data_IF_630889132917
#
_entry.id   IF_630889132917
#
_cell.length_a   1.000
_cell.length_b   1.000
_cell.length_c   1.000
_cell.angle_alpha   90.00
_cell.angle_beta   90.00
_cell.angle_gamma   90.00
#
_symmetry.space_group_name_H-M   'P 1'
#
loop_
_entity.id
_entity.type
_entity.pdbx_description
1 polymer ?
#
# COMPACT_ATOMS: atom_id res chain seq x y z
N UNK A 1 33.66 -5.70 -56.24
CA UNK A 1 34.09 -5.65 -54.52
C UNK A 1 32.92 -4.94 -54.21
N UNK A 2 31.98 -5.67 -53.18
CA UNK A 2 31.00 -4.94 -52.88
C UNK A 2 31.08 -5.21 -50.93
N UNK A 3 31.44 -4.34 -50.24
CA UNK A 3 32.11 -4.00 -48.70
C UNK A 3 30.45 -4.09 -48.28
N UNK A 4 29.85 -5.36 -47.53
CA UNK A 4 28.89 -5.20 -46.36
C UNK A 4 29.68 -4.78 -45.68
N UNK A 5 28.85 -3.72 -44.67
CA UNK A 5 29.02 -2.93 -43.63
C UNK A 5 27.94 -3.85 -42.46
N UNK A 6 27.80 -4.49 -41.54
CA UNK A 6 27.37 -5.10 -40.50
C UNK A 6 27.60 -3.83 -39.54
N UNK A 7 26.30 -3.64 -39.42
CA UNK A 7 26.06 -2.19 -38.10
C UNK A 7 25.63 -3.35 -36.80
N UNK A 8 26.77 -3.26 -36.14
CA UNK A 8 26.37 -4.04 -34.67
C UNK A 8 25.68 -2.60 -33.88
N UNK A 9 24.52 -2.40 -34.02
CA UNK A 9 23.70 -1.81 -32.74
C UNK A 9 23.96 -2.27 -31.48
N UNK A 10 24.84 -1.44 -31.14
CA UNK A 10 25.13 -2.02 -29.65
C UNK A 10 24.01 -0.67 -28.71
N UNK A 11 23.26 -1.99 -28.69
CA UNK A 11 21.60 -1.79 -27.55
C UNK A 11 22.39 -1.03 -26.28
N UNK A 12 22.05 0.40 -26.20
CA UNK A 12 22.73 0.67 -25.11
C UNK A 12 21.46 0.45 -23.83
N UNK A 13 22.08 -0.53 -22.85
CA UNK A 13 20.80 -0.53 -21.91
C UNK A 13 21.23 1.00 -20.88
N UNK A 14 20.20 1.83 -21.58
CA UNK A 14 19.82 3.09 -21.18
C UNK A 14 19.40 2.40 -19.75
N UNK A 15 20.21 2.91 -18.48
CA UNK A 15 19.57 2.73 -17.10
C UNK A 15 18.02 3.13 -17.04
N UNK A 16 17.48 2.43 -17.35
CA UNK A 16 15.92 2.32 -17.03
C UNK A 16 15.32 2.98 -15.78
N UNK A 17 15.52 4.53 -15.85
CA UNK A 17 15.08 5.04 -14.48
C UNK A 17 13.77 4.70 -13.76
N UNK A 18 14.26 4.08 -13.11
CA UNK A 18 13.28 3.29 -11.86
C UNK A 18 12.63 3.72 -11.21
N UNK A 19 11.46 3.36 -11.62
CA UNK A 19 10.31 3.95 -10.62
C UNK A 19 10.00 4.35 -9.28
N UNK A 20 10.54 5.06 -8.30
CA UNK A 20 10.85 5.15 -7.22
C UNK A 20 9.25 4.94 -6.29
N UNK A 21 9.19 4.39 -5.59
CA UNK A 21 7.87 3.93 -5.00
C UNK A 21 7.83 4.32 -3.84
N UNK A 22 6.61 4.45 -2.68
CA UNK A 22 6.69 4.89 -1.40
C UNK A 22 6.29 3.36 -0.69
N UNK A 23 7.05 2.98 0.20
CA UNK A 23 6.48 1.49 0.76
C UNK A 23 5.09 1.85 1.22
N UNK A 24 5.19 3.03 1.87
CA UNK A 24 3.87 3.25 3.02
C UNK A 24 2.54 4.22 2.31
N UNK A 25 2.62 4.50 0.99
CA UNK A 25 2.04 5.45 0.33
C UNK A 25 2.49 6.71 0.19
N UNK A 26 1.44 7.60 -0.93
CA UNK A 26 2.30 8.50 -1.68
C UNK A 26 2.57 10.23 -1.31
N UNK A 27 3.37 10.62 -1.02
CA UNK A 27 3.69 11.57 0.24
C UNK A 27 2.88 13.04 -0.64
N UNK A 28 2.74 13.06 -1.85
CA UNK A 28 2.43 13.76 -2.95
C UNK A 28 1.28 14.03 -3.17
N UNK A 29 0.89 12.76 -4.33
CA UNK A 29 -0.05 12.09 -4.63
C UNK A 29 -2.05 12.47 -3.75
N UNK A 30 -1.74 13.80 -3.86
CA UNK A 30 -3.17 13.90 -2.90
C UNK A 30 -4.40 13.72 -3.45
N UNK A 31 -4.91 12.13 -4.11
CA UNK A 31 -5.66 12.06 -5.41
C UNK A 31 -6.50 11.13 -5.03
N UNK A 32 -7.52 10.11 -6.06
CA UNK A 32 -8.23 9.08 -5.91
C UNK A 32 -7.00 8.26 -6.37
N UNK A 33 -6.60 7.01 -5.56
CA UNK A 33 -6.15 5.74 -6.19
C UNK A 33 -6.61 4.61 -6.22
N UNK A 34 -6.23 3.69 -7.02
CA UNK A 34 -6.33 2.27 -7.19
C UNK A 34 -5.32 2.23 -6.94
N UNK A 35 -4.73 0.61 -6.45
CA UNK A 35 -3.87 0.23 -5.81
C UNK A 35 -3.04 -0.51 -7.42
N UNK A 36 -3.72 0.27 -8.76
CA UNK A 36 -2.64 -0.16 -9.97
C UNK A 36 -1.14 -0.03 -9.68
N UNK A 37 -0.69 0.75 -8.50
CA UNK A 37 0.92 1.15 -8.39
C UNK A 37 1.11 0.16 -7.67
N UNK A 38 0.54 -1.39 -7.74
CA UNK A 38 1.05 -2.35 -6.65
C UNK A 38 1.61 -2.87 -6.97
N UNK A 39 2.16 -2.93 -8.75
CA UNK A 39 3.47 -3.74 -9.08
C UNK A 39 4.63 -3.00 -8.41
N UNK A 40 5.06 -2.19 -7.81
CA UNK A 40 6.00 -1.79 -6.94
C UNK A 40 5.59 -2.58 -5.44
N UNK A 41 4.73 -2.88 -4.80
CA UNK A 41 4.41 -3.23 -3.54
C UNK A 41 4.41 -5.00 -3.49
N UNK A 42 4.54 -5.94 -2.51
CA UNK A 42 4.81 -7.32 -2.40
C UNK A 42 3.27 -7.50 -2.07
N UNK A 43 2.01 -8.26 -2.54
CA UNK A 43 0.88 -9.12 -1.86
C UNK A 43 1.39 -9.60 -0.55
N UNK A 44 0.24 -9.58 0.10
CA UNK A 44 0.75 -10.18 1.93
C UNK A 44 -0.03 -11.96 1.49
N UNK A 45 -0.68 -11.73 0.57
CA UNK A 45 -1.74 -12.98 0.49
C UNK A 45 -1.72 -13.42 -1.21
N UNK A 46 -1.61 -14.82 -1.32
CA UNK A 46 -2.04 -15.52 -2.86
C UNK A 46 -3.57 -15.08 -3.13
N UNK A 47 -4.40 -15.66 -2.33
CA UNK A 47 -5.99 -15.13 -2.69
C UNK A 47 -6.27 -13.83 -3.45
N UNK A 48 -5.23 -12.66 -3.22
CA UNK A 48 -5.14 -11.31 -3.69
C UNK A 48 -4.66 -11.39 -5.19
N UNK A 49 -4.35 -12.48 -5.57
CA UNK A 49 -3.57 -12.73 -7.06
C UNK A 49 -4.91 -13.41 -7.74
N UNK A 50 -5.08 -14.04 -7.39
CA UNK A 50 -6.02 -15.13 -7.75
C UNK A 50 -6.37 -14.99 -9.33
N UNK A 51 -6.72 -13.71 -9.65
CA UNK A 51 -6.76 -13.81 -11.00
C UNK A 51 -5.59 -13.48 -12.08
N UNK A 52 -4.56 -14.24 -11.00
CA UNK A 52 -3.22 -14.39 -11.91
C UNK A 52 -2.43 -16.08 -12.30
N UNK A 53 -1.75 -16.53 -13.26
CA UNK A 53 -1.34 -17.81 -12.98
C UNK A 53 -0.50 -18.03 -11.84
N UNK A 54 -0.36 -19.05 -11.14
CA UNK A 54 0.68 -19.26 -10.21
C UNK A 54 1.69 -18.62 -9.99
N UNK A 55 3.12 -19.13 -10.76
CA UNK A 55 4.07 -18.61 -10.96
C UNK A 55 4.34 -17.30 -11.17
N UNK A 56 2.88 -16.36 -11.48
CA UNK A 56 2.74 -15.16 -11.61
C UNK A 56 2.37 -14.50 -10.16
N UNK A 57 2.08 -14.99 -9.39
CA UNK A 57 1.30 -15.03 -8.46
C UNK A 57 2.25 -15.08 -6.93
N UNK A 58 3.51 -16.36 -7.04
CA UNK A 58 4.57 -16.66 -6.15
C UNK A 58 5.45 -15.35 -6.69
N UNK A 59 5.88 -14.72 -7.61
CA UNK A 59 7.07 -13.82 -7.82
C UNK A 59 6.29 -12.31 -7.17
N UNK A 60 5.04 -12.30 -6.91
CA UNK A 60 4.27 -11.02 -6.27
C UNK A 60 4.12 -10.80 -5.17
N UNK A 61 4.49 -12.05 -4.20
CA UNK A 61 4.72 -12.02 -2.57
C UNK A 61 6.30 -11.62 -2.16
N UNK A 62 5.75 -11.35 -0.91
CA UNK A 62 7.24 -11.11 -0.70
C UNK A 62 8.63 -11.90 -0.71
N UNK A 63 8.17 -13.15 -0.37
CA UNK A 63 9.20 -14.32 -0.97
C UNK A 63 9.74 -14.16 -2.33
N UNK A 64 9.28 -14.24 -3.37
CA UNK A 64 9.27 -14.06 -4.55
C UNK A 64 9.91 -12.57 -4.99
N UNK A 65 10.29 -11.54 -4.24
CA UNK A 65 10.48 -10.29 -4.40
C UNK A 65 11.66 -9.90 -3.00
N UNK A 66 10.84 -9.11 -2.10
CA UNK A 66 11.83 -8.77 -1.25
C UNK A 66 13.01 -9.70 -0.66
N UNK A 67 11.82 -10.79 -0.16
CA UNK A 67 12.73 -11.34 0.57
C UNK A 67 14.03 -12.20 0.03
N UNK A 68 13.71 -12.63 -1.70
CA UNK A 68 14.88 -12.70 -2.60
C UNK A 68 16.23 -11.77 -2.76
N UNK A 69 15.68 -10.51 -2.81
CA UNK A 69 16.89 -9.08 -3.09
C UNK A 69 17.83 -9.43 -1.76
N UNK A 70 16.71 -9.76 -0.66
CA UNK A 70 17.85 -9.16 1.11
C UNK A 70 18.13 -10.35 0.56
N UNK A 71 18.55 -11.52 0.66
CA UNK A 71 19.04 -13.44 0.78
C UNK A 71 20.13 -13.05 -0.24
N UNK A 72 19.53 -12.77 -1.56
CA UNK A 72 21.17 -12.32 -2.84
C UNK A 72 21.39 -11.66 -2.24
N UNK A 73 21.20 -10.22 -0.90
CA UNK A 73 22.75 -9.40 -0.95
C UNK A 73 22.33 -8.53 -2.38
N UNK A 74 20.77 -8.32 -3.34
CA UNK A 74 21.19 -7.20 -3.90
C UNK A 74 21.32 -5.88 -3.85
N UNK A 75 22.57 -4.91 -4.73
CA UNK A 75 22.10 -3.82 -4.28
C UNK A 75 22.49 -2.98 -3.23
N UNK A 76 21.53 -2.67 -2.08
CA UNK A 76 21.86 -1.75 -1.00
C UNK A 76 22.05 -3.23 0.13
N UNK A 77 21.48 -4.09 -0.23
CA UNK A 77 21.57 -4.97 0.97
C UNK A 77 23.02 -6.21 0.68
N UNK A 78 24.04 -6.18 -0.28
CA UNK A 78 24.74 -6.34 -0.20
C UNK A 78 26.72 -5.44 0.75
N UNK A 79 26.06 -4.82 1.26
CA UNK A 79 26.71 -4.34 2.43
C UNK A 79 25.92 -4.98 4.13
N UNK A 80 25.28 -5.46 3.92
CA UNK A 80 24.89 -6.19 5.06
C UNK A 80 25.34 -7.74 5.03
N UNK A 81 25.93 -7.84 5.99
CA UNK A 81 26.22 -9.69 6.46
C UNK A 81 25.52 -10.39 6.33
N UNK A 82 25.65 -11.83 6.07
CA UNK A 82 24.53 -12.67 5.83
C UNK A 82 23.20 -13.12 7.09
N UNK A 83 24.19 -12.81 8.42
CA UNK A 83 23.52 -13.14 9.37
C UNK A 83 22.31 -11.98 9.72
N UNK A 84 23.16 -10.94 9.37
CA UNK A 84 22.11 -9.23 9.34
C UNK A 84 21.05 -9.23 8.41
N UNK A 85 20.80 -9.94 6.95
CA UNK A 85 20.53 -9.98 6.19
C UNK A 85 19.14 -11.12 6.66
N UNK A 86 19.46 -11.97 7.34
CA UNK A 86 18.51 -13.25 7.93
C UNK A 86 17.77 -12.21 8.84
N UNK A 87 18.58 -11.46 10.15
CA UNK A 87 17.79 -10.51 11.22
C UNK A 87 17.05 -9.60 10.61
N UNK A 88 17.58 -9.22 9.08
CA UNK A 88 16.43 -8.35 8.70
C UNK A 88 15.16 -8.97 8.29
N UNK A 89 15.45 -10.10 7.28
CA UNK A 89 14.03 -11.15 6.94
C UNK A 89 13.01 -11.02 8.03
N UNK A 90 13.95 -12.09 9.39
CA UNK A 90 12.80 -12.16 10.55
C UNK A 90 12.29 -10.87 10.86
N UNK A 91 12.86 -10.40 10.86
CA UNK A 91 11.92 -8.44 11.86
C UNK A 91 10.78 -8.31 10.80
N UNK A 92 11.27 -8.44 9.49
CA UNK A 92 9.75 -8.10 8.83
C UNK A 92 9.08 -8.66 9.03
N UNK A 93 8.96 -10.65 8.43
CA UNK A 93 8.47 -11.24 8.61
C UNK A 93 7.39 -11.04 10.42
N UNK A 94 8.04 -10.80 11.39
CA UNK A 94 7.32 -10.63 12.61
C UNK A 94 6.43 -9.36 12.37
N UNK A 95 7.18 -8.30 11.78
CA UNK A 95 5.93 -6.67 11.24
C UNK A 95 4.81 -7.50 10.31
N UNK A 96 5.08 -8.56 9.09
CA UNK A 96 3.84 -8.78 8.37
C UNK A 96 2.69 -9.02 9.11
N UNK A 97 3.26 -10.37 10.33
CA UNK A 97 2.62 -11.07 11.05
C UNK A 97 1.45 -10.66 12.01
N UNK A 98 1.76 -8.75 12.03
CA UNK A 98 1.13 -8.45 12.75
C UNK A 98 0.58 -7.15 12.40
N UNK A 99 0.68 -6.85 10.66
CA UNK A 99 0.35 -6.00 10.18
C UNK A 99 -0.89 -6.28 9.39
N UNK A 100 -1.94 -5.82 9.11
CA UNK A 100 -3.18 -5.61 9.00
C UNK A 100 -4.17 -5.15 8.45
N UNK A 101 -5.21 -4.93 7.91
CA UNK A 101 -5.97 -4.06 8.13
C UNK A 101 -7.75 -5.06 7.96
N UNK A 102 -8.62 -4.23 8.70
CA UNK A 102 -10.22 -4.37 8.81
C UNK A 102 -10.98 -3.29 8.18
N UNK A 103 -12.43 -3.77 8.18
CA UNK A 103 -13.25 -2.96 7.55
C UNK A 103 -15.02 -2.95 8.16
N UNK A 104 -15.08 -2.15 8.31
CA UNK A 104 -16.40 -2.34 8.96
C UNK A 104 -17.86 -1.53 8.00
N UNK A 105 -18.90 -1.60 8.33
CA UNK A 105 -19.57 -0.86 7.30
C UNK A 105 -20.82 -0.81 8.28
N UNK A 106 -21.64 0.47 8.60
CA UNK A 106 -22.81 1.38 9.68
C UNK A 106 -23.63 0.03 9.26
N UNK A 107 -23.82 -0.09 8.17
CA UNK A 107 -24.71 -1.46 7.99
C UNK A 107 -24.62 -1.81 6.82
N UNK A 108 -25.05 -3.48 6.63
CA UNK A 108 -25.15 -4.51 5.54
C UNK A 108 -25.98 -3.98 4.64
N UNK A 109 -26.87 -3.30 4.54
CA UNK A 109 -28.09 -3.02 3.53
C UNK A 109 -28.38 -1.82 4.18
N UNK A 110 -28.47 -0.73 2.53
CA UNK A 110 -28.75 0.75 2.65
C UNK A 110 -29.85 1.14 1.41
N UNK A 111 -30.67 1.89 1.64
CA UNK A 111 -31.54 2.37 0.11
C UNK A 111 -30.88 3.02 -0.40
N UNK A 112 -31.32 3.03 -1.98
CA UNK A 112 -30.86 3.21 -2.97
C UNK A 112 -30.18 4.89 -2.58
N UNK A 113 -28.85 5.53 -3.08
CA UNK A 113 -28.41 6.73 -2.67
C UNK A 113 -28.67 6.94 -1.10
N UNK A 114 -29.05 6.35 -0.27
CA UNK A 114 -29.07 6.47 1.40
C UNK A 114 -27.43 5.85 2.04
N UNK A 115 -27.24 7.09 3.02
CA UNK A 115 -26.08 7.29 3.45
C UNK A 115 -25.62 5.83 4.10
N UNK A 116 -24.22 6.09 4.19
CA UNK A 116 -23.71 4.23 4.56
C UNK A 116 -22.21 5.56 4.93
N UNK A 117 -21.52 4.66 6.25
CA UNK A 117 -20.20 5.10 6.99
C UNK A 117 -19.52 3.88 6.74
N UNK A 118 -18.23 3.95 6.52
CA UNK A 118 -17.19 2.95 6.41
C UNK A 118 -15.90 3.01 7.18
N UNK A 119 -15.89 2.60 8.14
CA UNK A 119 -14.45 2.34 8.99
C UNK A 119 -13.69 1.62 9.08
N UNK A 120 -12.32 1.98 8.20
CA UNK A 120 -11.10 1.32 8.15
C UNK A 120 -10.26 1.02 9.17
N UNK A 121 -9.95 0.63 9.98
CA UNK A 121 -8.78 -0.14 10.54
C UNK A 121 -7.29 -0.95 10.44
N UNK A 122 -6.27 0.01 10.51
CA UNK A 122 -5.33 -0.73 9.88
C UNK A 122 -4.04 -0.64 11.34
N UNK A 123 -3.55 -2.04 11.30
CA UNK A 123 -2.44 -2.30 12.34
C UNK A 123 -1.09 -2.04 11.56
N UNK A 124 0.23 -1.98 12.43
CA UNK A 124 1.44 -2.33 11.73
C UNK A 124 1.98 -1.50 10.93
N UNK A 125 3.06 -2.10 10.06
CA UNK A 125 3.63 -0.83 9.14
C UNK A 125 5.04 -0.08 9.66
N UNK A 126 5.56 -0.09 9.05
CA UNK A 126 6.75 0.92 8.87
C UNK A 126 6.65 1.98 8.63
N UNK A 127 7.16 2.98 9.56
CA UNK A 127 6.44 4.39 8.80
C UNK A 127 7.67 5.67 8.17
N UNK A 128 7.49 6.50 7.90
CA UNK A 128 6.42 7.34 8.41
C UNK A 128 5.27 7.16 8.25
N UNK A 129 4.73 6.85 6.92
CA UNK A 129 3.39 6.98 6.49
C UNK A 129 2.70 5.55 5.83
N UNK A 130 1.59 5.35 6.45
CA UNK A 130 0.67 4.42 6.01
C UNK A 130 0.03 4.61 4.64
N UNK A 131 -0.74 4.26 3.44
CA UNK A 131 -1.39 4.00 2.47
C UNK A 131 -2.82 3.47 3.23
N UNK A 132 -3.98 4.10 2.59
CA UNK A 132 -5.15 3.52 2.84
C UNK A 132 -6.11 3.74 1.62
N UNK A 133 -7.15 2.72 0.97
CA UNK A 133 -7.72 2.79 0.26
C UNK A 133 -8.99 2.53 0.27
N UNK A 134 -10.25 2.86 -0.07
CA UNK A 134 -11.47 2.45 -0.19
C UNK A 134 -11.65 1.60 -1.53
N UNK A 135 -12.02 1.08 -1.96
CA UNK A 135 -11.74 -0.17 -3.03
C UNK A 135 -13.26 -0.89 -3.39
N UNK A 136 -13.52 -1.14 -4.37
CA UNK A 136 -14.75 -2.60 -4.79
C UNK A 136 -14.28 -4.21 -4.52
N UNK A 137 -13.23 -4.38 -4.95
CA UNK A 137 -13.01 -6.03 -4.46
C UNK A 137 -11.49 -5.94 -3.74
N UNK A 138 -10.94 -7.35 -3.28
CA UNK A 138 -9.98 -7.67 -2.89
C UNK A 138 -9.06 -8.51 -3.80
N UNK A 139 -8.95 -8.38 -5.54
CA UNK A 139 -8.07 -8.20 -6.34
C UNK A 139 -7.02 -7.09 -6.98
N UNK A 140 -6.17 -7.94 -6.47
CA UNK A 140 -5.32 -6.61 -6.66
C UNK A 140 -5.21 -5.70 -7.91
N UNK A 141 -5.49 -6.60 -8.96
CA UNK A 141 -4.97 -6.32 -10.42
C UNK A 141 -5.91 -5.77 -11.10
N UNK A 142 -7.27 -6.10 -10.34
CA UNK A 142 -9.15 -5.62 -10.70
C UNK A 142 -9.78 -4.80 -9.68
N UNK A 143 -9.12 -4.65 -8.19
CA UNK A 143 -9.65 -3.39 -7.46
C UNK A 143 -9.50 -2.31 -8.67
N UNK A 144 -10.46 -1.43 -8.35
CA UNK A 144 -10.98 0.20 -8.83
C UNK A 144 -11.04 0.93 -7.22
N UNK A 145 -11.23 2.08 -7.67
CA UNK A 145 -11.53 3.37 -6.12
C UNK A 145 -13.25 2.92 -6.05
N UNK A 146 -13.27 2.94 -4.74
CA UNK A 146 -14.98 2.57 -4.63
C UNK A 146 -16.11 3.36 -5.37
N UNK A 147 -15.74 4.34 -5.85
CA UNK A 147 -16.63 4.79 -6.98
C UNK A 147 -16.96 4.56 -8.54
N UNK A 148 -16.45 3.44 -8.56
CA UNK A 148 -16.62 2.64 -9.85
C UNK A 148 -17.54 1.67 -9.60
N UNK A 149 -17.58 1.02 -8.52
CA UNK A 149 -19.38 0.18 -7.45
C UNK A 149 -20.58 1.40 -7.73
N UNK A 150 -20.12 2.80 -7.79
CA UNK A 150 -21.62 3.88 -7.95
C UNK A 150 -21.92 4.45 -6.47
N UNK A 151 -20.58 4.14 -5.56
CA UNK A 151 -20.72 4.78 -4.38
C UNK A 151 -19.88 6.28 -4.46
N UNK A 152 -20.61 7.49 -4.02
CA UNK A 152 -20.22 8.49 -3.79
C UNK A 152 -19.81 9.10 -2.71
N UNK A 153 -18.44 8.96 -2.35
CA UNK A 153 -17.61 10.15 -1.25
C UNK A 153 -18.25 10.87 -1.31
N UNK A 154 -18.83 11.48 0.00
CA UNK A 154 -19.62 12.41 0.19
C UNK A 154 -18.42 13.81 1.24
N UNK A 155 -17.45 13.53 1.90
CA UNK A 155 -16.73 14.27 2.52
C UNK A 155 -15.76 13.84 2.62
N UNK A 156 -14.71 14.82 2.79
CA UNK A 156 -13.01 13.92 3.21
C UNK A 156 -13.07 13.04 4.44
N UNK A 157 -12.43 12.09 3.92
CA UNK A 157 -12.08 10.90 5.08
C UNK A 157 -11.64 11.45 6.15
N UNK A 158 -12.05 11.26 7.00
CA UNK A 158 -11.72 11.30 8.64
C UNK A 158 -10.53 10.45 8.86
N UNK A 159 -9.49 10.76 9.32
CA UNK A 159 -8.01 10.39 9.42
C UNK A 159 -7.93 10.30 11.23
N UNK A 160 -7.73 9.15 11.65
CA UNK A 160 -6.91 9.22 12.99
C UNK A 160 -6.07 8.65 13.04
N UNK A 161 -4.75 9.03 13.67
CA UNK A 161 -3.47 8.45 13.55
C UNK A 161 -3.58 7.74 14.87
N UNK A 162 -2.01 6.95 15.07
CA UNK A 162 -1.34 6.28 15.77
C UNK A 162 -1.91 6.79 17.25
N UNK A 163 -1.90 8.06 17.41
CA UNK A 163 -1.77 8.65 18.65
C UNK A 163 -3.41 8.88 19.04
N UNK A 164 -4.16 8.40 18.79
CA UNK A 164 -5.55 8.64 18.55
C UNK A 164 -6.32 10.32 17.94
N UNK A 165 -5.54 10.82 17.53
CA UNK A 165 -5.63 12.21 17.07
C UNK A 165 -6.15 12.90 16.00
N UNK A 166 -6.90 13.32 15.39
CA UNK A 166 -7.67 13.46 14.60
C UNK A 166 -6.61 14.11 13.21
N UNK A 167 -6.40 13.68 12.30
CA UNK A 167 -4.93 14.15 11.31
C UNK A 167 -5.78 14.89 9.67
N UNK A 168 -5.38 16.11 9.50
CA UNK A 168 -5.85 16.55 7.98
C UNK A 168 -4.35 16.69 6.92
N UNK A 169 -3.39 16.81 7.54
CA UNK A 169 -2.15 16.81 6.88
C UNK A 169 -1.91 16.26 5.53
N UNK A 170 -2.25 15.52 5.11
CA UNK A 170 -2.31 14.65 3.55
C UNK A 170 -3.15 15.36 3.11
N UNK A 171 -4.36 15.70 3.48
CA UNK A 171 -5.49 15.58 2.96
C UNK A 171 -5.60 17.09 2.58
N UNK A 172 -4.54 18.31 3.49
CA UNK A 172 -4.10 19.60 3.50
C UNK A 172 -3.48 19.87 2.45
N UNK A 173 -2.51 18.87 2.12
CA UNK A 173 -1.61 18.70 0.77
C UNK A 173 -2.28 18.93 -0.62
N UNK A 174 -4.09 18.81 -0.82
CA UNK A 174 -4.74 18.81 -1.58
C UNK A 174 -4.73 20.45 -2.25
N UNK A 175 -4.69 20.36 -3.67
CA UNK A 175 -5.17 22.01 -3.55
C UNK A 175 -5.87 22.56 -3.46
N UNK A 176 -6.21 24.02 -3.13
CA UNK A 176 -7.17 24.65 -2.91
C UNK A 176 -8.30 24.45 -3.68
N UNK A 177 -9.73 24.71 -2.91
CA UNK A 177 -10.91 24.64 -4.15
C UNK A 177 -11.31 23.36 -5.17
N UNK A 178 -10.00 22.52 -4.44
CA UNK A 178 -10.54 21.00 -5.03
C UNK A 178 -10.84 19.90 -3.71
N UNK A 179 -12.34 19.05 -4.37
CA UNK A 179 -13.21 18.50 -3.83
C UNK A 179 -11.72 17.70 -3.27
N UNK A 180 -12.00 17.08 -1.52
CA UNK A 180 -11.46 16.78 -0.63
C UNK A 180 -11.62 15.10 -0.63
N UNK A 181 -12.92 15.05 -1.48
CA UNK A 181 -13.97 13.54 -1.46
C UNK A 181 -13.28 12.33 -2.17
N UNK A 182 -12.35 11.39 -1.54
CA UNK A 182 -10.96 10.67 -2.25
C UNK A 182 -10.99 9.61 -1.30
N UNK A 183 -10.84 8.88 -2.40
CA UNK A 183 -10.81 7.03 -1.54
C UNK A 183 -9.72 6.46 -1.17
N UNK A 184 -8.72 7.61 -1.24
CA UNK A 184 -7.15 7.36 -0.70
C UNK A 184 -6.60 7.85 0.64
N UNK A 185 -5.73 7.74 1.55
CA UNK A 185 -5.55 8.93 2.41
C UNK A 185 -4.20 8.31 2.49
N UNK A 186 -3.28 9.02 3.24
CA UNK A 186 -2.14 8.48 3.93
C UNK A 186 -2.41 8.91 5.50
N UNK A 187 -2.12 7.97 6.61
CA UNK A 187 -2.01 8.32 7.93
C UNK A 187 -0.64 8.43 8.21
N UNK A 188 -0.26 9.68 8.76
CA UNK A 188 1.10 10.34 9.06
C UNK A 188 1.61 9.56 10.64
N UNK A 189 2.61 9.41 10.74
CA UNK A 189 3.36 9.26 12.55
C UNK A 189 3.33 8.23 12.43
N UNK A 190 2.60 6.99 11.79
CA UNK A 190 2.99 5.30 11.99
C UNK A 190 4.36 4.74 12.43
N UNK A 191 4.54 4.52 13.67
CA UNK A 191 5.66 3.41 13.68
C UNK A 191 5.51 2.46 14.55
N UNK A 192 5.84 0.93 14.14
CA UNK A 192 5.84 0.15 14.79
C UNK A 192 7.65 -0.11 15.21
N UNK A 193 7.28 -1.06 16.25
CA UNK A 193 8.74 -1.58 16.33
C UNK A 193 8.67 -3.03 17.14
N UNK A 194 8.39 -4.33 15.90
CA UNK A 194 8.83 -5.33 16.57
C UNK A 194 9.22 -6.00 17.44
N UNK A 195 10.96 -5.41 17.81
CA UNK A 195 11.85 -5.80 18.92
C UNK A 195 10.82 -5.34 20.05
N UNK A 196 10.50 -4.38 20.14
CA UNK A 196 9.78 -3.84 21.79
C UNK A 196 7.96 -4.51 21.37
N UNK A 197 7.59 -4.90 20.57
CA UNK A 197 6.22 -5.42 20.42
C UNK A 197 5.19 -4.76 20.21
N UNK A 198 5.50 -3.42 19.63
CA UNK A 198 4.80 -2.49 19.07
C UNK A 198 3.86 -2.20 18.42
N UNK A 199 2.79 -2.24 18.13
CA UNK A 199 2.39 -1.72 16.45
C UNK A 199 1.34 -1.48 16.41
N UNK A 200 1.41 0.55 15.63
CA UNK A 200 0.45 1.04 15.57
C UNK A 200 -0.62 0.89 14.88
N UNK A 201 -1.43 1.85 15.44
CA UNK A 201 -3.25 0.82 14.46
C UNK A 201 -3.27 3.08 14.55
N UNK A 202 -4.24 2.72 13.54
CA UNK A 202 -4.89 4.09 12.60
C UNK A 202 -6.08 3.59 12.47
N UNK A 203 -7.11 4.57 12.24
CA UNK A 203 -8.39 4.50 11.55
C UNK A 203 -8.74 5.79 10.85
N UNK A 204 -9.26 5.16 9.06
CA UNK A 204 -9.89 6.17 8.58
C UNK A 204 -11.56 5.92 8.30
N UNK A 205 -12.00 6.88 8.38
CA UNK A 205 -13.46 6.37 8.46
C UNK A 205 -14.18 7.75 7.06
N UNK A 206 -14.99 6.77 6.07
CA UNK A 206 -15.62 7.68 4.75
C UNK A 206 -17.30 7.78 5.10
N UNK A 207 -17.26 8.83 4.34
CA UNK A 207 -18.97 9.20 4.65
C UNK A 207 -19.37 8.95 2.92
N UNK A 208 -20.41 7.65 2.66
CA UNK A 208 -20.50 7.26 1.09
C UNK A 208 -22.45 7.80 1.45
N UNK A 209 -21.90 7.91 0.18
CA UNK A 209 -23.39 7.98 -0.34
C UNK A 209 -23.62 6.13 -1.32
N UNK A 210 -24.71 5.65 -0.85
CA UNK A 210 -24.64 4.39 -1.56
C UNK A 210 -25.20 4.60 -3.12
N UNK A 211 -25.08 3.37 -4.27
CA UNK A 211 -25.32 3.61 -5.42
C UNK A 211 -26.74 3.43 -5.55
N UNK A 212 -27.67 4.13 -6.33
CA UNK A 212 -29.03 4.56 -6.85
C UNK A 212 -29.59 3.87 -7.41
N UNK A 213 -29.00 2.79 -8.22
CA UNK A 213 -29.70 1.25 -8.49
C UNK A 213 -29.42 0.09 -7.16
N UNK A 214 -30.70 -0.58 -7.15
CA UNK A 214 -30.33 -1.87 -6.34
C UNK A 214 -29.93 -2.65 -6.68
N UNK A 215 -29.06 -3.69 -5.69
CA UNK A 215 -28.42 -4.61 -5.69
C UNK A 215 -27.34 -4.85 -4.84
N UNK A 216 -26.41 -5.99 -5.29
CA UNK A 216 -25.29 -6.40 -3.81
C UNK A 216 -23.96 -5.76 -4.87
N UNK A 217 -23.25 -5.06 -3.69
CA UNK A 217 -22.29 -3.84 -4.13
C UNK A 217 -21.11 -4.58 -3.25
N UNK A 218 -19.83 -5.05 -3.47
CA UNK A 218 -18.55 -4.90 -2.40
C UNK A 218 -17.83 -4.05 -2.27
N UNK A 219 -17.47 -3.49 -1.43
CA UNK A 219 -17.15 -2.84 -0.55
C UNK A 219 -15.47 -3.34 0.38
N UNK A 220 -14.27 -2.93 -0.34
CA UNK A 220 -13.16 -3.36 1.07
C UNK A 220 -12.24 -2.04 0.85
N UNK A 221 -11.15 -2.70 1.53
CA UNK A 221 -9.88 -1.78 1.84
C UNK A 221 -8.98 -2.23 1.32
N UNK A 222 -7.97 -1.36 0.86
CA UNK A 222 -6.30 -1.69 0.47
C UNK A 222 -5.84 -0.87 1.48
N UNK A 223 -4.79 -1.48 2.06
CA UNK A 223 -3.89 -0.51 2.88
C UNK A 223 -2.37 -1.22 2.44
N UNK A 224 -1.48 0.06 2.81
CA UNK A 224 -0.03 0.10 1.60
C UNK A 224 0.68 0.08 3.37
N UNK A 225 1.71 -0.33 3.64
CA UNK A 225 3.19 -0.12 4.21
C UNK A 225 4.38 -0.16 4.33
N UNK A 226 5.24 0.64 4.82
CA UNK A 226 6.29 -0.17 4.66
C UNK A 226 7.30 -1.54 5.62
N UNK A 227 8.09 -1.83 5.45
CA UNK A 227 8.18 -2.81 6.45
C UNK A 227 10.35 -2.53 7.58
N UNK A 228 10.97 -1.83 6.58
CA UNK A 228 12.42 -2.23 6.64
C UNK A 228 12.40 -1.45 7.69
N UNK A 229 12.01 -0.24 7.69
CA UNK A 229 11.92 0.94 9.02
C UNK A 229 11.67 0.94 10.35
N UNK A 230 10.98 -0.55 10.35
CA UNK A 230 10.67 -0.75 11.97
C UNK A 230 11.87 -1.06 12.88
N UNK A 231 13.18 -1.57 12.23
CA UNK A 231 14.26 -1.95 12.92
C UNK A 231 15.57 -1.33 12.80
N UNK A 232 16.35 -1.15 13.32
CA UNK A 232 17.46 -0.37 13.44
C UNK A 232 18.39 -1.01 12.40
N UNK A 233 18.48 -2.23 11.41
CA UNK A 233 19.17 -2.69 10.79
C UNK A 233 18.58 -2.26 9.55
N UNK A 234 17.42 -2.21 9.46
CA UNK A 234 16.45 -2.01 7.96
C UNK A 234 15.99 -0.46 7.51
N UNK A 235 17.29 0.65 8.45
CA UNK A 235 17.35 1.74 8.38
C UNK A 235 18.61 2.26 7.90
N UNK A 236 18.61 3.07 6.80
CA UNK A 236 19.89 4.35 6.37
C UNK A 236 19.86 5.30 6.53
N UNK A 237 20.31 6.14 6.79
CA UNK A 237 20.91 7.59 7.04
C UNK A 237 21.45 7.68 5.21
N UNK A 238 20.06 8.60 4.62
CA UNK A 238 19.84 9.34 3.38
C UNK A 238 20.60 10.57 3.26
N UNK A 239 20.35 11.40 2.46
CA UNK A 239 20.79 12.54 1.62
C UNK A 239 19.79 13.46 2.60
N UNK A 240 20.29 13.85 3.40
CA UNK A 240 19.35 15.61 4.42
C UNK A 240 19.11 14.58 5.32
N UNK A 241 19.74 14.17 6.29
CA UNK A 241 19.20 13.44 7.39
C UNK A 241 18.22 13.16 7.13
N UNK A 242 17.29 12.22 5.69
CA UNK A 242 16.19 11.16 6.08
C UNK A 242 16.41 9.99 6.55
N UNK A 243 16.00 9.13 7.40
CA UNK A 243 15.90 7.51 7.55
C UNK A 243 15.00 6.85 6.48
N UNK A 244 16.04 6.11 5.62
CA UNK A 244 15.55 5.46 4.80
C UNK A 244 15.74 4.16 5.16
N UNK A 245 14.70 3.06 4.02
CA UNK A 245 14.78 1.69 4.25
C UNK A 245 16.04 1.36 3.70
N UNK A 246 16.76 0.13 4.20
CA UNK A 246 18.18 -0.55 3.89
C UNK A 246 17.98 -0.75 2.76
N UNK A 247 17.15 -1.57 1.85
CA UNK A 247 16.69 -1.70 0.33
C UNK A 247 16.68 -0.30 -0.76
N UNK A 248 16.55 0.91 0.19
CA UNK A 248 16.70 2.05 -0.83
C UNK A 248 15.27 2.51 -1.02
N UNK A 249 15.53 3.47 -1.85
CA UNK A 249 14.35 4.72 -2.22
C UNK A 249 12.72 3.40 -2.53
N UNK A 250 12.95 2.55 -2.80
CA UNK A 250 12.04 1.63 -3.79
C UNK A 250 11.49 1.00 -2.93
N UNK A 251 9.98 0.25 -4.00
CA UNK A 251 8.81 -0.40 -2.94
C UNK A 251 9.31 -1.72 -2.79
N UNK A 252 9.98 -2.47 -2.52
CA UNK A 252 10.54 -3.65 -2.56
C UNK A 252 10.01 -3.52 -1.20
N UNK A 253 10.56 -2.74 -0.71
CA UNK A 253 10.62 -2.95 1.02
C UNK A 253 8.80 -2.72 1.46
N UNK A 254 7.74 -2.39 0.72
CA UNK A 254 6.44 -2.15 0.78
C UNK A 254 5.76 -3.53 0.38
N UNK A 255 4.59 -3.00 1.20
CA UNK A 255 3.33 -4.39 1.14
C UNK A 255 2.42 -3.70 0.80
N UNK A 256 1.01 -4.40 -0.14
CA UNK A 256 -0.20 -4.93 -0.05
C UNK A 256 -1.36 -5.59 0.93
N UNK A 257 -2.16 -4.93 1.21
CA UNK A 257 -3.31 -6.05 1.99
C UNK A 257 -4.39 -5.17 1.90
N UNK A 258 -5.19 -6.34 1.52
CA UNK A 258 -6.72 -6.65 1.33
C UNK A 258 -7.81 -6.86 2.99
N UNK A 259 -8.63 -5.72 3.18
CA UNK A 259 -9.64 -6.33 3.94
C UNK A 259 -10.43 -7.54 3.83
N UNK A 260 -11.10 -8.14 4.31
CA UNK A 260 -12.16 -8.98 3.90
C UNK A 260 -13.36 -8.22 3.64
N UNK A 261 -13.71 -8.65 2.22
CA UNK A 261 -14.92 -7.78 1.34
C UNK A 261 -16.10 -7.86 2.26
N UNK A 262 -17.12 -6.56 2.32
CA UNK A 262 -18.18 -6.39 2.81
C UNK A 262 -18.94 -6.74 1.57
N UNK A 263 -19.99 -6.92 1.82
CA UNK A 263 -21.87 -7.21 0.99
C UNK A 263 -22.58 -5.96 1.34
N UNK A 264 -22.84 -5.14 0.54
CA UNK A 264 -23.44 -3.81 0.86
C UNK A 264 -24.88 -4.49 0.11
N UNK A 265 -26.31 -4.92 0.84
CA UNK A 265 -27.07 -5.37 -0.18
C UNK A 265 -28.06 -3.43 -0.40
N UNK A 266 -28.32 -3.07 -1.83
CA UNK A 266 -29.00 -1.98 -1.98
C UNK A 266 -30.27 -1.86 -2.29
N UNK A 267 -31.63 -1.31 -1.35
CA UNK A 267 -32.62 -1.79 -1.65
C UNK A 267 -33.54 -0.84 -0.45
#
# INVERSE_FOLDING_TARGET
MAVVFFVVLAGGAGSARRLSAFPGGTPRFVTNAGPYCAFCHSSVSKEQLRDMPPEAQASQLPEGRHFSEINGGEENYQKLSPADREKLIAAIKTLDAHSGVSIVASSARVRPSGPLTVTVTTRGGAGPVVGVMLVDTDLRNQSSPIQTEGFAITEPPRITGPDGKPQTRFLDGRMAGLSKDINYVNVVDVKSDPDAGTYAACKVVYALRAPARPGNYTVTAAYLYGTEKATAIGRVEGPGGRVLPVGGRDAHAGRIAFAKPLKIAVR
#
